data_IF_602571892825
#
_entry.id   IF_602571892825
#
_cell.length_a   1.000
_cell.length_b   1.000
_cell.length_c   1.000
_cell.angle_alpha   90.00
_cell.angle_beta   90.00
_cell.angle_gamma   90.00
#
_symmetry.space_group_name_H-M   'P 1'
#
loop_
_entity.id
_entity.type
_entity.pdbx_description
1 polymer ?
#
# COMPACT_ATOMS: atom_id res chain seq x y z
N UNK A 1 1.98 -15.95 8.85
CA UNK A 1 1.57 -14.48 7.55
C UNK A 1 1.83 -13.18 7.36
N UNK A 2 2.14 -13.05 6.25
CA UNK A 2 3.05 -11.88 5.94
C UNK A 2 2.26 -10.28 6.17
N UNK A 3 3.01 -9.89 6.62
CA UNK A 3 2.41 -8.37 7.03
C UNK A 3 2.98 -7.46 6.01
N UNK A 4 2.58 -6.55 4.97
CA UNK A 4 2.84 -5.94 4.04
C UNK A 4 2.05 -4.36 3.86
N UNK A 5 2.81 -3.52 3.14
CA UNK A 5 2.38 -2.02 2.85
C UNK A 5 2.09 -2.13 1.46
N UNK A 6 1.14 -1.53 1.40
CA UNK A 6 0.36 -1.56 -0.37
C UNK A 6 0.51 0.05 -0.47
N UNK A 7 1.39 0.11 -1.77
CA UNK A 7 1.50 1.73 -1.89
C UNK A 7 0.51 2.11 -2.46
N UNK A 8 -0.06 3.44 -2.02
CA UNK A 8 -1.33 4.18 -2.81
C UNK A 8 -1.66 3.92 -3.84
N UNK A 9 -1.05 3.79 -4.80
CA UNK A 9 -1.30 3.56 -6.55
C UNK A 9 -1.50 1.99 -6.60
N UNK A 10 -1.39 1.34 -5.96
CA UNK A 10 -1.84 -0.25 -5.63
C UNK A 10 -3.48 -0.13 -5.49
N UNK A 11 -3.92 0.86 -4.20
CA UNK A 11 -5.41 1.08 -3.59
C UNK A 11 -5.90 1.96 -4.79
N UNK A 12 -5.73 2.78 -5.26
CA UNK A 12 -6.04 3.61 -6.78
C UNK A 12 -6.43 2.54 -7.72
N UNK A 13 -5.58 2.00 -7.98
CA UNK A 13 -5.72 0.91 -8.82
C UNK A 13 -7.48 -0.12 -8.96
N UNK A 14 -7.45 -0.55 -7.70
CA UNK A 14 -8.73 -1.18 -7.29
C UNK A 14 -9.41 -0.31 -6.85
N UNK A 15 -10.07 0.62 -6.72
CA UNK A 15 -11.01 2.11 -6.46
C UNK A 15 -11.25 2.28 -7.83
N UNK A 16 -10.49 2.78 -8.90
CA UNK A 16 -10.78 3.02 -10.44
C UNK A 16 -10.51 2.00 -11.27
N UNK A 17 -11.05 0.76 -11.06
CA UNK A 17 -10.80 -0.47 -11.84
C UNK A 17 -9.56 -0.13 -12.94
N UNK A 18 -8.53 0.22 -12.87
CA UNK A 18 -7.62 0.72 -13.22
C UNK A 18 -6.98 -0.09 -14.43
N UNK A 19 -7.36 -0.24 -16.15
CA UNK A 19 -7.01 -1.45 -16.68
C UNK A 19 -5.64 -1.87 -16.50
N UNK A 20 -5.77 -3.16 -16.90
CA UNK A 20 -4.28 -4.05 -16.57
C UNK A 20 -3.42 -3.74 -15.36
N UNK A 21 -4.45 -3.40 -14.30
CA UNK A 21 -3.55 -2.98 -13.04
C UNK A 21 -4.95 -3.87 -11.80
N UNK A 22 -5.91 -3.46 -12.30
CA UNK A 22 -7.03 -3.78 -10.95
C UNK A 22 -7.45 -5.45 -10.32
N UNK A 23 -6.76 -6.51 -11.25
CA UNK A 23 -6.70 -7.77 -11.26
C UNK A 23 -5.99 -8.07 -10.56
N UNK A 24 -4.63 -8.03 -10.40
CA UNK A 24 -3.62 -8.25 -9.23
C UNK A 24 -3.84 -7.32 -7.95
N UNK A 25 -4.83 -6.19 -8.22
CA UNK A 25 -4.66 -4.86 -7.04
C UNK A 25 -5.98 -5.87 -6.24
N UNK A 26 -7.02 -6.44 -6.82
CA UNK A 26 -8.42 -7.13 -6.46
C UNK A 26 -8.25 -8.42 -5.88
N UNK A 27 -6.83 -8.89 -6.36
CA UNK A 27 -6.10 -10.48 -5.93
C UNK A 27 -5.66 -10.24 -4.40
N UNK A 28 -4.95 -9.13 -4.13
CA UNK A 28 -4.27 -8.97 -2.65
C UNK A 28 -5.54 -8.47 -1.43
N UNK A 29 -6.38 -7.63 -2.48
CA UNK A 29 -7.35 -7.20 -1.18
C UNK A 29 -8.03 -8.34 -0.36
N UNK A 30 -8.30 -9.35 -1.42
CA UNK A 30 -9.06 -10.88 -1.62
C UNK A 30 -8.72 -11.39 -0.51
N UNK A 31 -7.15 -11.45 -0.83
CA UNK A 31 -6.00 -12.30 0.66
C UNK A 31 -5.97 -11.50 1.44
N UNK A 32 -5.90 -10.21 1.74
CA UNK A 32 -6.07 -9.79 3.13
C UNK A 32 -7.52 -9.89 3.68
N UNK A 33 -8.62 -9.73 2.75
CA UNK A 33 -9.70 -10.31 3.16
C UNK A 33 -10.36 -11.75 3.69
N UNK A 34 -9.30 -12.86 3.14
CA UNK A 34 -9.48 -14.10 4.02
C UNK A 34 -8.18 -14.75 5.06
N UNK A 35 -7.64 -13.54 5.33
CA UNK A 35 -6.70 -13.42 6.44
C UNK A 35 -5.41 -14.13 5.71
N UNK A 36 -5.09 -14.55 4.57
CA UNK A 36 -3.41 -14.71 4.28
C UNK A 36 -2.82 -13.86 4.42
N UNK A 37 -3.11 -12.98 4.26
CA UNK A 37 -2.12 -11.83 4.57
C UNK A 37 -2.79 -10.15 5.73
N UNK A 38 -1.63 -9.31 6.19
CA UNK A 38 -2.32 -8.66 7.06
C UNK A 38 -1.79 -7.33 6.14
N UNK A 39 -2.31 -6.43 5.40
CA UNK A 39 -2.15 -5.47 4.77
C UNK A 39 -2.50 -4.50 5.01
N UNK A 40 -1.07 -3.06 5.57
CA UNK A 40 -1.67 -1.62 5.97
C UNK A 40 -1.71 -0.86 4.59
N UNK A 41 -1.83 0.28 5.19
CA UNK A 41 -1.16 1.61 4.57
C UNK A 41 -0.78 2.51 5.13
N UNK A 42 0.19 3.56 4.75
CA UNK A 42 0.37 4.79 5.16
C UNK A 42 -0.58 5.60 5.57
N UNK A 43 -1.06 6.48 6.89
CA UNK A 43 -1.92 7.44 6.85
C UNK A 43 -1.94 8.54 5.68
N UNK A 44 -1.18 8.76 4.62
CA UNK A 44 -1.53 9.43 3.77
C UNK A 44 -2.26 9.09 2.80
N UNK A 45 -2.52 7.67 2.49
CA UNK A 45 -3.01 6.62 1.38
C UNK A 45 -4.67 7.19 1.92
N UNK A 46 -5.12 7.17 2.28
CA UNK A 46 -6.45 7.32 2.25
C UNK A 46 -6.88 9.05 2.25
N UNK A 47 -5.80 9.71 2.71
CA UNK A 47 -6.20 11.14 2.17
C UNK A 47 -5.88 11.69 0.20
N UNK A 48 -4.91 10.86 0.02
CA UNK A 48 -4.57 11.33 -1.30
C UNK A 48 -6.19 10.65 -2.26
N UNK A 49 -6.07 9.31 -1.58
CA UNK A 49 -7.14 8.50 -2.21
C UNK A 49 -8.91 9.56 -2.37
N UNK A 50 -9.07 10.31 -1.15
CA UNK A 50 -9.98 10.65 -0.92
C UNK A 50 -9.88 11.74 -2.23
N UNK A 51 -8.88 13.07 -2.21
CA UNK A 51 -8.48 13.68 -2.86
C UNK A 51 -8.67 13.15 -4.24
N UNK A 52 -8.17 12.16 -4.79
CA UNK A 52 -8.17 11.83 -6.25
C UNK A 52 -9.55 11.57 -6.67
N UNK A 53 -10.24 10.66 -5.80
CA UNK A 53 -11.84 10.31 -6.01
C UNK A 53 -12.46 11.70 -5.97
N UNK A 54 -12.29 12.43 -5.08
CA UNK A 54 -13.01 13.50 -4.94
C UNK A 54 -13.27 14.52 -6.52
N UNK A 55 -12.35 14.44 -6.89
CA UNK A 55 -12.08 15.48 -8.21
C UNK A 55 -12.88 14.60 -9.38
N UNK A 56 -12.77 13.09 -9.13
CA UNK A 56 -13.01 12.40 -10.53
C UNK A 56 -14.56 11.87 -10.12
N UNK A 57 -14.83 11.24 -9.05
CA UNK A 57 -16.27 10.90 -9.15
C UNK A 57 -16.68 11.39 -7.90
N UNK A 58 -16.91 12.71 -7.19
CA UNK A 58 -17.39 13.48 -6.31
C UNK A 58 -17.23 12.87 -4.88
N UNK A 59 -17.67 13.72 -3.93
CA UNK A 59 -17.40 13.70 -2.56
C UNK A 59 -18.01 12.44 -1.88
N UNK A 60 -19.03 11.98 -2.04
CA UNK A 60 -19.87 10.94 -1.26
C UNK A 60 -19.28 9.68 -2.06
N UNK A 61 -19.14 9.22 -3.12
CA UNK A 61 -17.87 8.32 -3.61
C UNK A 61 -16.35 7.99 -3.08
N UNK A 62 -15.55 9.31 -3.17
CA UNK A 62 -14.90 9.47 -2.27
C UNK A 62 -14.48 8.88 -0.91
N UNK A 63 -15.62 9.33 -0.26
CA UNK A 63 -15.96 8.62 1.42
C UNK A 63 -16.08 7.62 1.46
N UNK A 64 -16.83 6.93 0.27
CA UNK A 64 -17.10 5.37 0.49
C UNK A 64 -15.81 4.63 0.41
N UNK A 65 -15.30 5.06 -0.62
CA UNK A 65 -13.78 4.40 -0.45
C UNK A 65 -12.56 4.66 0.84
N UNK A 66 -12.81 5.78 1.17
CA UNK A 66 -11.91 5.67 2.35
C UNK A 66 -12.51 5.08 3.83
N UNK A 67 -13.85 5.06 3.55
CA UNK A 67 -14.72 4.11 4.85
C UNK A 67 -14.20 2.44 4.33
N UNK A 68 -14.16 2.05 2.84
CA UNK A 68 -13.78 0.79 2.97
C UNK A 68 -12.52 0.47 2.86
N UNK A 69 -11.65 1.79 2.82
CA UNK A 69 -9.84 1.38 3.18
C UNK A 69 -9.57 0.97 4.84
N UNK A 70 -10.55 2.10 5.88
CA UNK A 70 -10.40 1.79 6.86
C UNK A 70 -10.79 0.60 7.48
N UNK A 71 -11.89 0.01 6.95
CA UNK A 71 -12.39 -0.78 7.52
C UNK A 71 -12.02 -2.16 7.09
N UNK A 72 -11.28 -2.91 6.08
CA UNK A 72 -10.37 -3.63 5.56
C UNK A 72 -8.37 -3.77 5.71
N UNK A 73 -7.78 -2.32 5.98
CA UNK A 73 -6.60 -2.31 5.72
C UNK A 73 -6.37 -1.39 7.11
N UNK A 74 -4.97 -1.89 7.90
CA UNK A 74 -3.97 -1.41 8.79
C UNK A 74 -4.07 -0.34 8.60
N UNK A 75 -3.66 0.88 9.61
CA UNK A 75 -3.00 1.89 9.35
C UNK A 75 -1.39 2.24 10.40
N UNK A 76 -0.67 2.40 9.34
CA UNK A 76 0.83 2.63 9.93
C UNK A 76 0.90 3.80 11.01
N UNK A 77 1.79 3.61 12.13
CA UNK A 77 1.98 5.20 12.65
C UNK A 77 2.64 5.89 11.97
N UNK A 78 2.58 6.81 12.05
CA UNK A 78 3.43 8.15 11.43
C UNK A 78 3.28 9.31 12.36
N UNK A 79 4.50 9.74 13.27
CA UNK A 79 4.75 10.97 13.75
C UNK A 79 5.97 11.71 13.29
N UNK A 80 6.71 12.08 14.01
CA UNK A 80 7.95 13.06 13.70
C UNK A 80 9.16 12.23 13.53
N UNK A 81 9.62 11.09 14.41
CA UNK A 81 10.44 10.03 13.98
C UNK A 81 9.97 9.42 12.61
N UNK A 82 8.86 8.95 12.21
CA UNK A 82 8.67 8.51 11.38
C UNK A 82 9.04 9.39 9.97
N UNK A 83 8.62 10.52 10.26
CA UNK A 83 8.98 11.83 9.24
C UNK A 83 10.38 11.97 9.23
N UNK A 84 11.46 12.23 10.20
CA UNK A 84 13.08 12.20 10.08
C UNK A 84 13.78 10.97 9.66
N UNK A 85 13.25 9.90 9.64
CA UNK A 85 13.74 8.69 9.60
C UNK A 85 13.35 8.44 7.55
N UNK A 86 12.00 9.14 6.82
CA UNK A 86 12.14 9.07 5.64
C UNK A 86 12.65 9.73 4.87
N UNK A 87 13.11 11.02 5.75
CA UNK A 87 13.86 12.18 5.31
C UNK A 87 15.69 11.66 5.18
N UNK A 88 16.14 11.02 6.03
CA UNK A 88 17.21 10.02 5.92
C UNK A 88 17.54 8.88 5.16
N UNK A 89 16.31 8.63 4.25
CA UNK A 89 16.09 7.09 3.59
C UNK A 89 17.01 8.17 1.78
N UNK A 90 16.22 9.42 2.15
CA UNK A 90 17.15 10.27 0.73
C UNK A 90 16.57 9.70 -0.65
N UNK A 91 15.25 9.61 -1.09
CA UNK A 91 14.29 8.54 -1.64
C UNK A 91 14.08 10.20 -2.46
N UNK A 92 13.87 9.64 -3.50
CA UNK A 92 13.61 11.48 -4.78
C UNK A 92 12.03 11.45 -4.15
N UNK A 93 11.03 10.86 -3.66
CA UNK A 93 9.71 11.26 -3.43
C UNK A 93 10.24 10.93 -2.32
N UNK A 94 9.43 12.34 -1.47
CA UNK A 94 9.60 11.93 0.08
C UNK A 94 8.12 11.31 0.63
N UNK A 95 6.78 11.37 -0.33
CA UNK A 95 5.78 10.53 -0.42
C UNK A 95 6.13 9.20 0.15
N UNK A 96 6.86 8.62 -1.02
CA UNK A 96 7.44 7.22 -1.31
C UNK A 96 8.29 6.88 0.11
N UNK A 97 9.26 7.76 0.55
CA UNK A 97 10.25 7.61 1.54
C UNK A 97 9.21 7.52 2.67
N UNK A 98 8.60 8.16 3.21
CA UNK A 98 7.37 8.42 4.29
C UNK A 98 6.35 6.53 4.31
N UNK A 99 6.22 6.47 3.78
CA UNK A 99 5.84 5.31 3.11
C UNK A 99 6.47 3.94 3.38
N UNK A 100 8.14 4.05 2.83
CA UNK A 100 8.92 2.92 3.52
C UNK A 100 8.62 3.09 4.91
N UNK A 101 9.14 4.38 5.65
CA UNK A 101 9.76 4.67 7.11
C UNK A 101 8.00 3.95 7.84
N UNK A 102 7.14 4.75 7.27
CA UNK A 102 5.99 3.77 8.42
C UNK A 102 5.92 2.34 8.48
N UNK A 103 6.13 1.63 7.17
CA UNK A 103 6.54 0.33 7.38
C UNK A 103 7.63 -0.40 8.21
N UNK A 104 8.46 0.40 8.23
CA UNK A 104 9.63 -0.23 9.03
C UNK A 104 9.66 0.21 10.44
N UNK A 105 8.64 1.73 11.15
CA UNK A 105 8.35 1.30 12.60
C UNK A 105 7.38 0.43 12.51
N UNK A 106 6.75 0.30 12.07
CA UNK A 106 5.38 -0.59 12.14
C UNK A 106 6.01 -2.37 11.63
N UNK A 107 6.78 -2.43 11.83
CA UNK A 107 7.86 -3.97 11.93
C UNK A 107 7.14 -4.54 10.36
N UNK A 108 6.51 -3.89 9.30
CA UNK A 108 6.08 -5.01 8.27
C UNK A 108 7.04 -5.69 7.43
N UNK A 109 6.80 -6.54 7.26
CA UNK A 109 7.48 -7.79 6.09
C UNK A 109 8.50 -6.92 4.80
N UNK A 110 7.68 -6.35 3.75
CA UNK A 110 7.48 -5.68 2.49
C UNK A 110 6.50 -4.69 2.67
N UNK A 111 6.82 -4.28 1.06
CA UNK A 111 5.79 -3.06 0.29
C UNK A 111 5.36 -3.67 -0.76
N UNK A 112 4.24 -3.28 -1.62
CA UNK A 112 3.67 -4.01 -2.48
C UNK A 112 3.17 -2.55 -2.94
N UNK A 113 4.01 -2.10 -4.34
CA UNK A 113 3.49 -1.38 -5.51
C UNK A 113 4.57 -1.79 -6.75
N UNK A 114 3.85 -0.98 -7.75
CA UNK A 114 3.94 -1.63 -8.97
C UNK A 114 4.99 -0.44 -9.72
N UNK A 115 5.96 0.03 -9.04
CA UNK A 115 6.64 1.41 -9.24
C UNK A 115 8.18 0.97 -8.43
N UNK A 116 8.66 -0.30 -8.69
CA UNK A 116 9.74 -0.97 -7.85
C UNK A 116 11.01 0.34 -8.19
N UNK A 117 11.24 0.96 -8.79
CA UNK A 117 12.70 1.46 -8.98
C UNK A 117 12.43 3.12 -8.41
N UNK A 118 11.06 3.40 -8.11
CA UNK A 118 11.11 4.34 -7.01
C UNK A 118 11.21 3.99 -5.70
N UNK A 119 11.26 2.81 -5.19
CA UNK A 119 11.66 2.22 -4.08
C UNK A 119 12.88 1.43 -3.76
N UNK A 120 13.80 1.01 -4.80
CA UNK A 120 14.96 0.65 -5.10
C UNK A 120 16.06 1.07 -3.74
N UNK A 121 15.79 2.41 -3.03
CA UNK A 121 16.56 2.17 -1.98
C UNK A 121 15.90 1.82 -0.28
N UNK A 122 14.48 0.90 -0.52
CA UNK A 122 14.15 0.54 0.62
C UNK A 122 15.09 -0.68 1.28
N UNK A 123 15.69 -0.70 2.64
CA UNK A 123 16.13 -1.31 3.26
C UNK A 123 14.44 -2.69 3.55
N UNK A 124 13.51 -2.87 3.21
CA UNK A 124 12.59 -4.00 3.27
C UNK A 124 12.43 -3.90 2.17
N UNK A 125 12.20 -5.69 2.43
CA UNK A 125 12.04 -6.24 0.66
C UNK A 125 10.71 -5.15 -0.01
N UNK A 126 10.63 -5.21 -1.50
CA UNK A 126 9.66 -4.28 -2.44
C UNK A 126 9.03 -5.54 -3.64
N UNK A 127 7.65 -5.83 -3.83
CA UNK A 127 7.43 -6.75 -4.48
C UNK A 127 6.40 -6.29 -5.45
N UNK A 128 6.17 -6.20 -6.89
CA UNK A 128 5.24 -5.78 -7.58
C UNK A 128 4.47 -6.46 -7.54
N UNK A 129 3.04 -6.27 -7.78
CA UNK A 129 1.61 -6.81 -7.52
C UNK A 129 1.59 -8.41 -8.02
N UNK A 130 2.02 -8.46 -8.88
CA UNK A 130 2.45 -10.13 -9.92
C UNK A 130 3.47 -11.06 -8.77
N UNK A 131 4.84 -10.26 -8.51
CA UNK A 131 5.81 -11.08 -7.71
C UNK A 131 5.13 -11.45 -6.44
N UNK A 132 4.28 -10.75 -5.66
CA UNK A 132 3.86 -10.66 -4.48
C UNK A 132 3.16 -11.78 -4.25
N UNK A 133 2.28 -11.93 -5.59
CA UNK A 133 1.21 -12.84 -5.88
C UNK A 133 1.85 -14.08 -5.59
N UNK A 134 2.93 -14.59 -6.30
CA UNK A 134 3.64 -15.31 -6.86
C UNK A 134 4.25 -15.88 -5.40
N UNK A 135 4.41 -15.17 -4.65
CA UNK A 135 5.45 -15.24 -3.36
C UNK A 135 4.10 -16.08 -2.09
N UNK A 136 2.56 -15.28 -2.65
CA UNK A 136 1.75 -16.02 -1.85
C UNK A 136 1.53 -17.14 -2.31
N UNK A 137 1.53 -17.43 -3.61
CA UNK A 137 1.26 -18.80 -3.63
C UNK A 137 2.15 -19.90 -3.35
N UNK A 138 3.38 -18.97 -3.96
CA UNK A 138 4.37 -20.24 -3.69
C UNK A 138 4.76 -21.06 -1.82
N UNK A 139 4.13 -19.91 -1.01
CA UNK A 139 3.94 -20.24 0.35
C UNK A 139 3.66 -21.43 1.09
N UNK A 140 1.82 -20.95 0.11
CA UNK A 140 0.80 -22.01 0.20
C UNK A 140 0.78 -23.27 -0.18
N UNK A 141 2.24 -23.46 -1.08
CA UNK A 141 2.08 -24.78 -1.40
C UNK A 141 3.46 -25.69 -0.66
N UNK A 142 3.96 -25.23 0.00
CA UNK A 142 4.95 -25.59 1.39
C UNK A 142 3.93 -26.22 2.48
#
# INVERSE_FOLDING_TARGET
>A
MMRVLLDTNIVLDLFFEREGFVEDATSIWDANARGEIEAYIAPITPINVFFTARKVKGSELARDYVSKMLASLKVCTLNQQTLLAAEILAFKDYEDAVQVACAMFSNLDGIVTRDLDDFKKSPLSVYSPSEFLLHLKLSREE
#
